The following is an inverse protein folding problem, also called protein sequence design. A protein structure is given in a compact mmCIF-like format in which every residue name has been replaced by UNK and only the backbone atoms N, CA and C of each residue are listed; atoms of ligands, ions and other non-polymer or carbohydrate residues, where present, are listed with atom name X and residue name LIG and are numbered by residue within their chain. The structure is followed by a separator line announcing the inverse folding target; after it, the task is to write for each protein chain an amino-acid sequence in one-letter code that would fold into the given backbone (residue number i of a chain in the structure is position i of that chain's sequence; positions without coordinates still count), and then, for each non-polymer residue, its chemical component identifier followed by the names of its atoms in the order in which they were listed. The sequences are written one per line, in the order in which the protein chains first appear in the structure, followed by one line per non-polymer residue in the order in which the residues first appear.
data_IF_700292417706
#
_entry.id   IF_700292417706
#
_cell.length_a   1.000
_cell.length_b   1.000
_cell.length_c   1.000
_cell.angle_alpha   90.00
_cell.angle_beta   90.00
_cell.angle_gamma   90.00
#
_symmetry.space_group_name_H-M   'P 1'
#
loop_
_entity.id
_entity.type
_entity.pdbx_description
1 polymer ?
#
# COMPACT_ATOMS: atom_id res chain seq x y z
N UNK A 1 -0.71 4.49 -17.33
CA UNK A 1 -1.17 3.24 -17.71
C UNK A 1 -2.49 2.73 -16.13
N UNK A 2 -3.84 2.20 -16.34
CA UNK A 2 -4.04 1.91 -15.96
C UNK A 2 -3.72 0.98 -14.79
N UNK A 3 -3.75 0.90 -13.14
CA UNK A 3 -3.42 -0.18 -12.50
C UNK A 3 -4.63 -1.25 -12.56
N UNK A 4 -4.94 -2.53 -13.10
CA UNK A 4 -5.12 -3.28 -13.28
C UNK A 4 -5.36 -4.71 -12.01
N UNK A 5 -4.09 -4.82 -11.78
CA UNK A 5 -3.85 -5.93 -10.71
C UNK A 5 -3.32 -5.20 -9.29
N UNK A 6 -3.11 -6.58 -8.70
CA UNK A 6 -2.81 -6.01 -6.92
C UNK A 6 -1.59 -5.76 -6.74
N UNK A 7 -0.64 -6.51 -7.66
CA UNK A 7 0.93 -6.25 -7.69
C UNK A 7 1.41 -4.76 -8.73
N UNK A 8 0.69 -4.62 -9.81
CA UNK A 8 0.67 -3.02 -10.09
C UNK A 8 0.44 -2.16 -8.90
N UNK A 9 -0.45 -2.04 -8.25
CA UNK A 9 -0.69 -0.67 -7.20
C UNK A 9 0.02 -1.47 -6.03
N UNK A 10 0.56 -2.24 -5.57
CA UNK A 10 2.02 -2.51 -4.46
C UNK A 10 2.97 -1.79 -5.20
N UNK A 11 3.14 -1.98 -6.43
CA UNK A 11 4.13 -1.65 -6.99
C UNK A 11 4.73 -0.09 -7.03
N UNK A 12 3.14 0.20 -7.28
CA UNK A 12 3.19 1.89 -7.77
C UNK A 12 3.22 2.56 -6.00
N UNK A 13 2.74 1.76 -4.86
CA UNK A 13 3.37 2.54 -3.53
C UNK A 13 4.98 2.18 -3.37
N UNK A 14 5.34 1.11 -4.17
CA UNK A 14 6.43 1.11 -3.46
C UNK A 14 7.55 1.99 -4.21
N UNK A 15 7.22 3.15 -5.44
CA UNK A 15 7.88 3.85 -5.33
C UNK A 15 7.68 5.50 -4.86
N UNK A 16 6.95 5.25 -3.81
CA UNK A 16 6.55 6.03 -2.65
C UNK A 16 7.30 5.78 -1.76
N UNK A 17 7.24 4.34 -0.82
CA UNK A 17 7.92 3.84 0.12
C UNK A 17 9.27 3.88 0.00
N UNK A 18 9.57 3.54 -1.02
CA UNK A 18 11.22 3.73 -1.27
C UNK A 18 11.78 4.74 -1.12
N UNK A 19 11.31 6.13 -1.16
CA UNK A 19 11.55 7.30 -0.49
C UNK A 19 12.05 7.14 1.11
N UNK A 20 13.18 7.74 1.50
CA UNK A 20 13.22 7.31 2.69
C UNK A 20 12.76 8.10 3.66
N UNK A 21 12.80 9.10 3.40
CA UNK A 21 11.66 10.31 4.18
C UNK A 21 10.28 9.59 4.61
N UNK A 22 9.55 9.16 3.09
CA UNK A 22 8.05 8.63 3.13
C UNK A 22 8.42 6.95 3.83
N UNK A 23 9.38 6.64 3.95
CA UNK A 23 9.54 4.96 4.76
C UNK A 23 10.11 5.67 6.04
N UNK A 24 10.41 6.66 6.73
CA UNK A 24 10.83 7.07 8.19
C UNK A 24 9.95 7.56 8.75
N UNK A 25 8.75 8.15 8.14
CA UNK A 25 7.17 8.69 8.49
C UNK A 25 6.34 7.51 8.60
N UNK A 26 6.33 6.34 7.44
CA UNK A 26 5.30 5.50 7.53
C UNK A 26 5.83 4.56 8.99
N UNK A 27 7.35 4.38 9.20
CA UNK A 27 7.16 3.42 10.87
C UNK A 27 6.40 4.28 11.64
N UNK A 28 6.42 5.02 11.76
CA UNK A 28 5.34 5.48 13.04
C UNK A 28 4.39 6.43 12.85
N UNK A 29 3.75 6.74 11.55
CA UNK A 29 2.56 7.38 11.43
C UNK A 29 1.45 6.52 10.36
N UNK A 30 0.86 6.92 9.97
CA UNK A 30 -0.44 6.40 8.80
C UNK A 30 -0.44 7.34 7.69
N UNK A 31 0.25 6.32 6.93
CA UNK A 31 -0.62 7.81 5.44
C UNK A 31 -1.94 7.15 5.02
N UNK A 32 -2.80 8.68 5.15
CA UNK A 32 -4.09 8.54 4.25
C UNK A 32 -3.92 8.25 3.12
N UNK A 33 -4.14 7.51 1.97
CA UNK A 33 -4.04 7.64 0.33
C UNK A 33 -5.20 7.85 -0.30
N UNK A 34 -5.94 8.68 -0.84
CA UNK A 34 -7.07 8.68 -1.48
C UNK A 34 -6.70 8.24 -2.76
N UNK A 35 -8.09 7.11 -3.08
CA UNK A 35 -8.08 6.39 -4.18
C UNK A 35 -8.98 5.90 -4.93
N UNK A 36 -9.29 5.72 -6.05
CA UNK A 36 -10.36 5.31 -7.10
C UNK A 36 -10.74 4.01 -5.54
N UNK A 37 -12.43 3.42 -6.41
CA UNK A 37 -12.23 2.07 -5.51
C UNK A 37 -11.52 0.83 -6.27
N UNK A 38 -11.17 0.61 -7.45
CA UNK A 38 -10.23 -1.12 -7.84
C UNK A 38 -9.05 -0.50 -7.30
N UNK A 39 -7.86 0.96 -6.81
CA UNK A 39 -7.03 0.52 -6.29
C UNK A 39 -7.70 0.76 -4.24
N UNK A 40 -7.99 0.75 -4.16
CA UNK A 40 -9.06 0.63 -2.45
C UNK A 40 -9.10 -0.86 -2.48
N UNK A 41 -9.77 -1.49 -2.99
CA UNK A 41 -9.97 -2.99 -3.16
C UNK A 41 -8.50 -3.70 -3.60
N UNK A 42 -7.77 -3.06 -4.03
CA UNK A 42 -6.17 -4.30 -4.46
C UNK A 42 -5.17 -3.82 -3.36
N UNK A 43 -5.26 -2.48 -2.79
CA UNK A 43 -4.45 -2.32 -1.38
C UNK A 43 -4.79 -2.82 -0.25
N UNK A 44 -6.16 -2.91 -0.23
CA UNK A 44 -6.71 -3.49 1.11
C UNK A 44 -6.34 -5.15 0.95
N UNK A 45 -6.43 -6.05 -0.24
CA UNK A 45 -6.17 -7.44 -0.98
C UNK A 45 -4.87 -7.57 -0.31
N UNK A 46 -3.46 -6.55 -0.74
CA UNK A 46 -2.46 -6.61 -0.03
C UNK A 46 -1.84 -6.55 0.96
N UNK A 47 -2.91 -5.54 2.20
CA UNK A 47 -2.63 -5.65 3.33
C UNK A 47 -3.33 -6.48 3.79
N UNK A 48 -3.93 -7.37 3.57
CA UNK A 48 -4.84 -8.94 4.11
C UNK A 48 -4.00 -9.62 4.17
N UNK A 49 -2.95 -9.90 2.62
CA UNK A 49 -1.99 -11.09 2.07
C UNK A 49 -0.87 -10.47 3.31
N UNK A 50 -0.30 -9.40 3.38
CA UNK A 50 1.05 -9.01 4.25
C UNK A 50 0.65 -9.65 5.60
N UNK A 51 -1.00 -9.05 6.13
CA UNK A 51 -0.80 -9.74 7.56
C UNK A 51 -1.53 -11.30 7.64
N UNK A 52 -1.47 -11.62 6.63
CA UNK A 52 -1.72 -13.26 7.29
C UNK A 52 -0.29 -14.27 6.53
N UNK A 53 0.40 -13.80 5.60
CA UNK A 53 1.89 -14.33 5.49
C UNK A 53 2.73 -13.59 6.24
N UNK A 54 3.14 -12.43 6.81
CA UNK A 54 4.03 -11.69 7.24
C UNK A 54 5.04 -11.62 6.11
N UNK A 55 6.14 -11.58 6.67
CA UNK A 55 7.26 -11.79 5.70
C UNK A 55 7.52 -12.65 4.28
N UNK A 56 7.06 -13.52 4.49
CA UNK A 56 7.01 -14.45 3.13
C UNK A 56 5.68 -14.03 2.25
N UNK A 57 5.28 -12.75 2.36
CA UNK A 57 4.49 -12.24 1.36
C UNK A 57 4.84 -11.60 0.46
N UNK A 58 6.21 -10.92 0.53
CA UNK A 58 7.13 -10.73 -0.06
C UNK A 58 6.65 -8.98 -0.47
N UNK A 59 5.23 -8.69 0.17
CA UNK A 59 5.07 -7.12 0.80
C UNK A 59 5.88 -6.00 1.67
N UNK A 60 6.12 -4.95 1.73
CA UNK A 60 6.89 -3.95 2.51
C UNK A 60 6.05 -4.23 3.61
N UNK A 61 6.48 -3.98 4.84
CA UNK A 61 5.54 -4.25 6.02
C UNK A 61 5.16 -2.55 6.00
N UNK A 62 5.64 -1.63 5.29
CA UNK A 62 4.76 -0.04 5.10
C UNK A 62 3.54 0.17 4.14
N UNK A 63 3.07 -0.83 3.94
CA UNK A 63 2.03 -1.39 3.56
C UNK A 63 0.68 -1.69 4.71
N UNK A 64 1.00 -1.82 5.49
CA UNK A 64 0.29 -1.89 7.09
C UNK A 64 -0.26 -0.73 7.57
N UNK A 65 1.00 0.40 6.91
CA UNK A 65 0.69 1.51 7.42
C UNK A 65 -0.26 2.51 5.98
N UNK A 66 -0.62 2.18 5.37
CA UNK A 66 -1.76 2.87 4.43
C UNK A 66 -3.24 2.31 4.13
N UNK A 67 -3.69 3.64 5.02
CA UNK A 67 -5.28 3.73 4.64
C UNK A 67 -6.10 4.11 3.52
N UNK A 68 -6.06 3.07 2.71
CA UNK A 68 -6.89 3.87 1.64
C UNK A 68 -8.12 4.15 1.71
N UNK A 69 -8.60 5.47 0.97
CA UNK A 69 -9.73 6.36 1.40
C UNK A 69 -10.44 6.83 0.47
N UNK A 70 -12.00 6.69 0.40
CA UNK A 70 -12.51 6.89 -0.92
C UNK A 70 -12.23 8.23 -1.18
N UNK A 71 -11.34 8.71 -2.49
CA UNK A 71 -11.43 10.38 -3.08
C UNK A 71 -13.11 10.66 -3.47
N UNK A 72 -13.46 11.75 -3.77
CA UNK A 72 -14.44 12.50 -3.91
C UNK A 72 -14.91 11.85 -5.24
#
# INVERSE_FOLDING_TARGET
EFLHSTEEYVNALKFLIDVPEAEAYMRTQVFIAPMDYPGQLHVRRAITHRIKLEDSSGILEQILHVVPMIGP
#
